data_IF_953763603492
#
_entry.id   IF_953763603492
#
_cell.length_a   1.000
_cell.length_b   1.000
_cell.length_c   1.000
_cell.angle_alpha   90.00
_cell.angle_beta   90.00
_cell.angle_gamma   90.00
#
_symmetry.space_group_name_H-M   'P 1'
#
loop_
_entity.id
_entity.type
_entity.pdbx_description
1 polymer ?
#
# COMPACT_ATOMS: atom_id res chain seq x y z
N UNK A 1 -25.81 -85.01 -27.16
CA UNK A 1 -24.86 -86.04 -27.36
C UNK A 1 -23.42 -85.35 -26.64
N UNK A 2 -22.61 -86.09 -25.36
CA UNK A 2 -21.78 -86.30 -24.60
C UNK A 2 -20.64 -86.29 -25.18
N UNK A 3 -19.81 -85.98 -24.63
CA UNK A 3 -19.13 -86.04 -23.04
C UNK A 3 -18.21 -84.68 -22.71
N UNK A 4 -18.03 -84.08 -21.85
CA UNK A 4 -16.83 -84.67 -20.48
C UNK A 4 -15.62 -84.71 -21.14
N UNK A 5 -15.15 -83.73 -20.30
CA UNK A 5 -13.63 -84.21 -19.56
C UNK A 5 -13.16 -83.85 -19.21
N UNK A 6 -12.86 -83.46 -17.30
CA UNK A 6 -12.23 -82.61 -16.59
C UNK A 6 -10.73 -83.04 -16.61
N UNK A 7 -9.86 -82.13 -16.54
CA UNK A 7 -8.09 -82.29 -15.82
C UNK A 7 -8.26 -81.42 -14.64
N UNK A 8 -7.65 -81.92 -13.86
CA UNK A 8 -7.32 -81.27 -12.65
C UNK A 8 -5.65 -81.21 -12.43
N UNK A 9 -4.84 -80.19 -12.09
CA UNK A 9 -3.68 -80.27 -11.13
C UNK A 9 -3.40 -79.08 -10.85
N UNK A 10 -3.22 -79.36 -9.64
CA UNK A 10 -2.55 -77.76 -8.68
C UNK A 10 -0.93 -77.84 -8.52
N UNK A 11 -0.02 -77.64 -8.74
CA UNK A 11 0.45 -76.71 -7.50
C UNK A 11 0.96 -75.39 -7.38
N UNK A 12 0.61 -74.66 -5.73
CA UNK A 12 1.63 -74.00 -5.26
C UNK A 12 2.58 -73.20 -6.17
N UNK A 13 2.85 -71.99 -6.21
CA UNK A 13 4.19 -70.66 -6.06
C UNK A 13 3.82 -69.83 -5.32
N UNK A 14 4.14 -69.92 -4.40
CA UNK A 14 4.65 -68.86 -3.09
C UNK A 14 5.42 -67.76 -3.60
N UNK A 15 4.40 -66.82 -3.60
CA UNK A 15 5.96 -65.56 -4.16
C UNK A 15 5.07 -64.20 -3.64
N UNK A 16 6.02 -63.99 -2.53
CA UNK A 16 6.34 -63.19 -1.54
C UNK A 16 6.83 -61.97 -2.25
N UNK A 17 5.59 -61.27 -2.86
CA UNK A 17 6.12 -59.65 -2.90
C UNK A 17 6.01 -58.92 -1.69
N UNK A 18 6.95 -58.24 -1.66
CA UNK A 18 7.94 -57.40 -0.60
C UNK A 18 7.18 -55.68 -0.97
N UNK A 19 6.15 -55.51 0.07
CA UNK A 19 6.13 -54.14 0.25
C UNK A 19 7.01 -53.06 0.45
N UNK A 20 7.49 -52.34 -0.50
CA UNK A 20 8.07 -51.65 -0.13
C UNK A 20 7.27 -49.78 -0.04
N UNK A 21 7.41 -50.10 1.47
CA UNK A 21 7.05 -48.67 1.67
C UNK A 21 7.43 -47.42 1.84
N UNK A 22 7.28 -46.98 -0.08
CA UNK A 22 7.40 -45.30 0.32
C UNK A 22 7.23 -44.30 0.78
N UNK A 23 8.16 -44.18 2.44
CA UNK A 23 7.94 -43.20 3.21
C UNK A 23 8.12 -42.30 2.36
N UNK A 24 7.13 -41.31 1.64
CA UNK A 24 7.12 -39.84 1.58
C UNK A 24 7.27 -38.98 2.65
N UNK A 25 8.52 -38.06 2.83
CA UNK A 25 8.58 -37.44 4.07
C UNK A 25 7.88 -36.10 3.62
N UNK A 26 6.50 -36.36 4.18
CA UNK A 26 6.03 -34.62 4.26
C UNK A 26 6.47 -33.63 4.74
N UNK A 27 7.36 -32.99 4.16
CA UNK A 27 7.83 -31.65 4.55
C UNK A 27 6.74 -30.51 4.28
N UNK A 28 6.93 -30.33 5.92
CA UNK A 28 5.90 -29.01 6.12
C UNK A 28 6.74 -28.04 5.18
N UNK A 29 5.50 -27.29 4.13
CA UNK A 29 5.77 -26.43 3.11
C UNK A 29 5.47 -25.34 4.22
N UNK A 30 6.43 -24.75 4.69
CA UNK A 30 6.44 -23.20 5.24
C UNK A 30 6.20 -22.37 4.55
N UNK A 31 4.86 -21.92 4.84
CA UNK A 31 4.48 -20.68 3.71
C UNK A 31 5.14 -19.62 3.99
N UNK A 32 5.57 -19.08 3.18
CA UNK A 32 6.95 -17.52 3.92
C UNK A 32 5.54 -16.73 3.52
N UNK A 33 4.68 -16.14 4.29
CA UNK A 33 4.22 -14.86 4.09
C UNK A 33 4.94 -14.02 2.87
N UNK A 34 3.90 -13.63 1.48
CA UNK A 34 3.91 -13.19 0.67
C UNK A 34 3.74 -11.73 1.06
N UNK A 35 5.21 -11.06 1.37
CA UNK A 35 4.90 -9.46 0.88
C UNK A 35 4.88 -8.84 0.25
N UNK A 36 3.31 -8.29 0.28
CA UNK A 36 2.65 -7.82 -0.68
C UNK A 36 3.40 -6.42 -0.58
N UNK A 37 3.64 -5.83 -1.79
CA UNK A 37 3.74 -4.56 -1.95
C UNK A 37 2.96 -3.53 -2.43
N UNK A 38 3.15 -2.66 -0.92
CA UNK A 38 2.22 -1.36 -1.04
C UNK A 38 2.09 -0.18 -1.94
N UNK A 39 1.44 0.58 -2.16
CA UNK A 39 1.66 1.75 -2.78
C UNK A 39 0.56 2.38 -2.35
N UNK A 40 1.02 3.91 -1.85
CA UNK A 40 0.58 4.52 -0.93
C UNK A 40 0.40 6.13 -2.39
N UNK A 41 -0.64 6.80 -2.47
CA UNK A 41 -0.85 8.16 -3.29
C UNK A 41 -0.41 9.24 -2.08
N UNK A 42 0.49 9.96 -2.11
CA UNK A 42 0.59 11.42 -1.53
C UNK A 42 0.20 12.33 -2.22
N UNK A 43 -1.06 13.10 -2.00
CA UNK A 43 -1.37 14.42 -2.35
C UNK A 43 -0.96 15.55 -1.49
N UNK A 44 -0.39 16.33 -2.42
CA UNK A 44 0.50 17.86 -1.55
C UNK A 44 0.00 18.69 -2.39
N UNK A 45 0.21 20.14 -1.67
CA UNK A 45 0.18 21.37 -2.06
C UNK A 45 1.63 21.18 -3.03
N UNK A 46 1.65 22.31 -4.31
CA UNK A 46 2.47 22.20 -5.83
C UNK A 46 4.09 22.75 -4.62
N UNK A 47 4.27 23.72 -3.80
CA UNK A 47 5.46 24.16 -3.41
C UNK A 47 6.17 23.48 -2.60
N UNK A 48 5.46 21.78 -2.43
CA UNK A 48 6.31 21.24 -1.21
C UNK A 48 6.82 19.67 -2.28
N UNK A 49 6.31 19.72 -3.81
CA UNK A 49 7.24 18.83 -3.64
C UNK A 49 8.03 18.17 -4.14
N UNK A 50 9.31 19.15 -3.45
CA UNK A 50 10.94 19.07 -3.36
C UNK A 50 11.22 18.23 -2.09
N UNK A 51 10.39 18.82 -1.17
CA UNK A 51 10.27 18.27 0.23
C UNK A 51 9.59 17.24 0.64
N UNK A 52 8.12 16.77 -0.37
CA UNK A 52 8.14 15.29 -0.59
C UNK A 52 8.39 14.09 -1.45
N UNK A 53 9.27 14.39 -2.28
CA UNK A 53 10.59 13.88 -2.94
C UNK A 53 11.29 13.29 -2.36
N UNK A 54 12.00 13.82 -1.07
CA UNK A 54 12.78 13.56 0.08
C UNK A 54 12.38 12.56 0.66
N UNK A 55 10.85 13.08 1.23
CA UNK A 55 10.52 12.86 2.70
C UNK A 55 9.82 11.49 2.34
N UNK A 56 9.12 11.18 0.91
CA UNK A 56 8.40 9.72 0.75
C UNK A 56 9.67 8.55 -0.04
N UNK A 57 11.00 8.98 0.03
CA UNK A 57 11.82 8.21 -0.33
C UNK A 57 12.98 7.95 1.10
N UNK A 58 12.99 8.95 2.19
CA UNK A 58 13.20 8.46 3.12
C UNK A 58 12.45 7.63 3.77
N UNK A 59 10.57 7.75 3.85
CA UNK A 59 10.07 6.76 4.54
C UNK A 59 10.00 5.90 4.05
N UNK A 60 9.73 5.29 2.37
CA UNK A 60 9.90 4.02 1.80
C UNK A 60 11.28 3.07 2.53
N UNK A 61 12.55 3.91 2.47
CA UNK A 61 13.65 3.30 3.17
C UNK A 61 13.73 2.88 4.56
N UNK A 62 13.05 3.45 5.37
CA UNK A 62 13.26 3.79 6.69
C UNK A 62 11.96 2.44 6.72
N UNK A 63 10.65 2.23 6.14
CA UNK A 63 9.54 1.35 6.57
C UNK A 63 10.27 0.38 5.79
N UNK A 64 11.04 -0.16 5.16
CA UNK A 64 11.82 -1.38 4.95
C UNK A 64 12.50 -1.55 5.89
N UNK A 65 13.31 -1.07 6.25
CA UNK A 65 14.57 -1.30 6.93
C UNK A 65 13.48 -1.65 8.38
N UNK A 66 12.59 -1.05 9.01
CA UNK A 66 11.93 -1.23 9.87
C UNK A 66 10.69 -3.00 10.16
N UNK A 67 10.28 -3.04 8.88
CA UNK A 67 9.13 -3.78 8.62
C UNK A 67 9.67 -5.31 7.63
N UNK A 68 10.70 -4.96 7.21
CA UNK A 68 11.07 -5.32 5.76
C UNK A 68 9.89 -5.87 4.73
N UNK A 69 8.81 -5.06 4.84
CA UNK A 69 7.66 -4.29 3.49
C UNK A 69 8.33 -3.48 2.85
N UNK A 70 8.28 -3.32 1.44
CA UNK A 70 8.30 -2.52 0.05
C UNK A 70 6.97 -1.86 -0.04
N UNK A 71 7.24 -0.22 0.44
CA UNK A 71 6.21 0.98 0.09
C UNK A 71 6.43 1.52 -1.18
N UNK A 72 6.05 1.56 -1.65
CA UNK A 72 6.06 2.69 -3.14
C UNK A 72 4.91 3.74 -2.58
N UNK A 73 5.64 5.62 -2.94
CA UNK A 73 5.18 6.27 -2.96
C UNK A 73 4.66 7.09 -4.06
N UNK A 74 3.69 7.23 -4.87
CA UNK A 74 3.49 7.86 -5.91
C UNK A 74 2.85 9.41 -5.24
N UNK A 75 2.92 10.35 -5.66
CA UNK A 75 3.15 12.11 -5.92
C UNK A 75 1.71 12.41 -7.06
N UNK A 76 0.98 13.06 -6.33
CA UNK A 76 0.49 14.18 -7.23
C UNK A 76 0.48 15.38 -6.07
N UNK A 77 1.03 16.54 -7.44
CA UNK A 77 1.41 17.95 -6.75
C UNK A 77 0.37 18.67 -7.36
N UNK A 78 0.02 19.98 -7.12
CA UNK A 78 -0.55 20.66 -7.84
C UNK A 78 -1.71 22.01 -6.99
N UNK A 79 -2.24 22.73 -7.10
CA UNK A 79 -3.05 23.95 -6.33
C UNK A 79 -3.27 22.99 -5.20
N UNK A 80 -3.65 23.66 -4.07
CA UNK A 80 -4.22 23.37 -2.53
C UNK A 80 -5.57 23.05 -3.05
N UNK A 81 -6.58 23.97 -3.44
CA UNK A 81 -8.11 23.46 -3.70
C UNK A 81 -8.24 22.86 -4.93
N UNK A 82 -7.45 22.52 -6.25
CA UNK A 82 -7.48 21.85 -7.10
C UNK A 82 -7.12 20.28 -6.77
N UNK A 83 -5.90 20.04 -5.58
CA UNK A 83 -6.38 18.68 -5.20
C UNK A 83 -6.94 18.40 -4.15
N UNK A 84 -7.94 18.74 -3.43
CA UNK A 84 -9.29 19.03 -2.41
C UNK A 84 -10.43 18.67 -3.11
N UNK A 85 -10.47 19.26 -4.47
CA UNK A 85 -11.22 18.62 -5.65
C UNK A 85 -10.83 17.56 -6.27
N UNK A 86 -9.23 17.23 -6.70
CA UNK A 86 -9.40 15.84 -7.32
C UNK A 86 -9.75 14.81 -6.38
N UNK A 87 -9.61 14.57 -4.80
CA UNK A 87 -9.45 13.96 -3.29
C UNK A 87 -11.17 13.80 -3.43
N UNK A 88 -11.70 14.89 -3.60
CA UNK A 88 -13.33 14.96 -3.31
C UNK A 88 -14.32 14.16 -4.80
N UNK A 89 -13.54 14.52 -5.72
CA UNK A 89 -14.13 14.37 -7.10
C UNK A 89 -13.56 12.40 -7.18
N UNK A 90 -12.96 11.98 -6.38
CA UNK A 90 -12.28 10.55 -6.19
C UNK A 90 -11.20 9.96 -6.23
N UNK A 91 -10.32 11.05 -6.44
CA UNK A 91 -9.03 10.59 -6.11
C UNK A 91 -8.35 9.58 -4.95
N UNK A 92 -8.17 8.49 -5.16
CA UNK A 92 -7.62 8.03 -4.08
C UNK A 92 -6.52 7.88 -3.36
N UNK A 93 -6.39 8.89 -2.67
CA UNK A 93 -5.48 9.31 -2.10
C UNK A 93 -5.32 9.14 -0.67
N UNK A 94 -4.16 8.82 -0.40
CA UNK A 94 -4.00 8.00 1.15
C UNK A 94 -3.43 8.60 2.52
N UNK A 95 -2.74 9.98 1.56
CA UNK A 95 -2.11 11.10 2.79
C UNK A 95 -2.34 12.28 1.49
N UNK A 96 -2.87 13.45 2.33
CA UNK A 96 -2.74 14.86 2.06
C UNK A 96 -2.83 16.08 2.92
N UNK A 97 -1.52 16.47 2.51
CA UNK A 97 -1.38 18.02 3.24
C UNK A 97 -1.26 18.94 2.09
N UNK A 98 -2.17 19.71 2.02
CA UNK A 98 -2.58 21.28 1.62
C UNK A 98 -2.26 22.41 2.47
N UNK A 99 -2.53 23.35 1.25
CA UNK A 99 -1.79 24.85 2.12
C UNK A 99 -2.96 25.46 3.06
N UNK A 100 -4.17 24.95 2.69
CA UNK A 100 -5.23 26.04 3.73
C UNK A 100 -5.83 24.60 4.43
N UNK A 101 -6.03 25.13 5.94
CA UNK A 101 -7.37 23.95 6.27
C UNK A 101 -8.83 23.95 5.70
N UNK A 102 -9.19 25.04 5.20
CA UNK A 102 -10.04 24.98 4.78
C UNK A 102 -10.63 23.84 3.79
N UNK A 103 -9.12 23.86 3.01
CA UNK A 103 -9.30 22.67 1.62
C UNK A 103 -9.39 21.55 2.20
N UNK A 104 -8.92 20.81 3.51
CA UNK A 104 -9.09 19.83 4.19
C UNK A 104 -10.84 19.78 4.82
N UNK A 105 -11.29 20.84 5.34
CA UNK A 105 -12.19 20.84 5.82
C UNK A 105 -13.43 20.49 4.51
N UNK A 106 -13.59 21.00 3.58
CA UNK A 106 -13.64 20.82 2.02
C UNK A 106 -13.58 19.10 2.05
N UNK A 107 -12.80 18.48 2.05
CA UNK A 107 -12.95 16.75 1.81
C UNK A 107 -13.63 16.20 2.86
N UNK A 108 -13.48 16.88 4.43
CA UNK A 108 -13.93 15.97 5.41
C UNK A 108 -15.88 16.68 5.25
N UNK A 109 -16.09 17.34 5.06
CA UNK A 109 -17.56 18.17 4.42
C UNK A 109 -17.87 16.97 3.53
N UNK A 110 -17.41 16.66 2.29
CA UNK A 110 -18.04 16.24 1.07
C UNK A 110 -17.42 14.56 1.03
N UNK A 111 -16.32 14.21 1.52
CA UNK A 111 -16.53 12.60 1.80
C UNK A 111 -16.48 11.92 2.89
N UNK A 112 -16.54 10.55 3.07
CA UNK A 112 -16.15 9.68 4.77
C UNK A 112 -14.55 9.70 4.59
N UNK A 113 -14.04 10.05 3.68
CA UNK A 113 -12.80 9.70 3.87
C UNK A 113 -11.36 10.32 5.00
N UNK A 114 -12.70 11.07 5.20
CA UNK A 114 -11.65 12.16 6.97
C UNK A 114 -12.81 12.48 7.68
N UNK A 115 -12.23 11.86 8.81
CA UNK A 115 -13.66 12.64 10.20
C UNK A 115 -13.09 13.89 9.90
N UNK A 116 -14.12 15.13 10.69
CA UNK A 116 -14.84 16.05 10.67
C UNK A 116 -13.70 17.31 12.00
N UNK A 117 -13.28 15.96 12.56
CA UNK A 117 -12.30 16.46 13.66
C UNK A 117 -10.94 16.03 13.44
N UNK A 118 -10.44 15.52 11.79
CA UNK A 118 -9.29 15.23 11.61
C UNK A 118 -8.40 16.57 12.23
N UNK A 119 -8.15 17.46 12.23
CA UNK A 119 -6.98 18.31 13.25
C UNK A 119 -6.93 18.43 14.67
N UNK A 120 -7.45 17.52 15.25
CA UNK A 120 -7.50 16.81 16.50
C UNK A 120 -6.69 15.76 16.47
N UNK A 121 -6.64 15.35 15.48
CA UNK A 121 -6.06 13.82 15.67
C UNK A 121 -4.69 13.56 15.25
N UNK A 122 -3.62 14.67 15.67
CA UNK A 122 -2.22 14.79 15.10
C UNK A 122 -2.08 16.12 16.08
N UNK A 123 -0.50 16.00 16.43
CA UNK A 123 0.16 17.25 17.22
C UNK A 123 -0.07 18.67 15.99
N UNK A 124 0.00 19.37 17.01
CA UNK A 124 -0.31 20.94 16.18
C UNK A 124 -1.14 20.67 15.40
N UNK A 125 -1.83 20.57 15.80
CA UNK A 125 -3.53 20.90 14.51
C UNK A 125 -3.39 19.88 13.04
N UNK A 126 -2.79 18.63 13.37
CA UNK A 126 -2.04 17.64 12.10
C UNK A 126 -1.20 18.72 11.11
N UNK A 127 -0.82 20.00 11.88
CA UNK A 127 0.30 20.70 10.51
C UNK A 127 1.70 19.72 10.89
N UNK A 128 2.05 19.34 9.38
CA UNK A 128 3.51 18.99 9.35
C UNK A 128 4.64 19.71 9.48
N UNK A 129 4.18 21.07 8.88
CA UNK A 129 5.37 22.51 8.58
C UNK A 129 4.31 23.48 8.62
N UNK A 130 4.87 24.64 8.83
CA UNK A 130 4.23 25.86 8.44
C UNK A 130 5.01 26.72 7.07
N UNK A 131 4.38 27.59 7.02
CA UNK A 131 5.28 28.26 5.68
C UNK A 131 4.66 29.85 6.11
N UNK A 132 5.17 31.12 5.28
CA UNK A 132 4.87 32.31 5.48
C UNK A 132 4.40 32.88 4.31
N UNK A 133 3.54 34.00 4.10
CA UNK A 133 3.28 34.31 3.34
C UNK A 133 4.57 36.24 3.18
N UNK A 134 4.71 36.32 2.07
CA UNK A 134 5.25 37.40 1.86
C UNK A 134 4.94 38.01 0.75
N UNK A 135 5.18 39.37 0.74
CA UNK A 135 4.52 40.39 -0.81
C UNK A 135 6.17 40.33 -1.32
N UNK A 136 6.12 40.54 -2.57
CA UNK A 136 7.28 40.65 -3.76
C UNK A 136 6.83 41.46 -4.51
N UNK A 137 7.44 42.76 -4.20
CA UNK A 137 7.71 43.90 -4.91
C UNK A 137 8.52 44.42 -5.55
N UNK A 138 8.66 45.45 -6.93
CA UNK A 138 9.35 45.93 -7.67
C UNK A 138 10.27 46.51 -6.98
N UNK A 139 11.74 46.27 -6.91
CA UNK A 139 12.85 46.96 -6.54
C UNK A 139 12.43 48.37 -6.10
N UNK A 140 12.50 49.06 -4.98
CA UNK A 140 12.32 50.53 -4.54
C UNK A 140 10.81 50.55 -3.61
N UNK A 141 9.98 49.49 -3.97
CA UNK A 141 8.56 49.56 -4.00
C UNK A 141 7.74 50.69 -4.32
N UNK A 142 7.75 51.32 -5.78
CA UNK A 142 7.45 52.43 -6.04
C UNK A 142 5.80 52.79 -5.59
N UNK A 143 5.27 51.52 -5.01
CA UNK A 143 3.98 51.61 -4.71
C UNK A 143 3.45 51.71 -3.26
N UNK A 144 4.83 51.44 -2.51
CA UNK A 144 4.75 51.76 -1.08
C UNK A 144 3.89 50.98 -0.46
N UNK A 145 3.66 49.52 -0.72
CA UNK A 145 3.52 48.73 -0.54
C UNK A 145 3.97 47.95 0.90
#
# INVERSE_FOLDING_TARGET
MVPLTTFRSRPIGRLVAGALFAAMASMPLVAVPAIADTTLLNVSYDPTRELYKAYDEAFSTYWKEKTGETVTVEQSHGGSGAQARAVIDGLDADVVTLALAADIDAIAARTDKLPKDWATLLPDNSTPYTSTIVFLVRKGNPKGI
#
